data_IF_507647934704
#
_entry.id   IF_507647934704
#
_cell.length_a   1.000
_cell.length_b   1.000
_cell.length_c   1.000
_cell.angle_alpha   90.00
_cell.angle_beta   90.00
_cell.angle_gamma   90.00
#
_symmetry.space_group_name_H-M   'P 1'
#
loop_
_entity.id
_entity.type
_entity.pdbx_description
1 polymer ?
#
# COMPACT_ATOMS: atom_id res chain seq x y z
N UNK A 1 -27.27 -2.69 43.67
CA UNK A 1 -26.22 -2.59 42.75
C UNK A 1 -26.59 -2.19 41.54
N UNK A 2 -26.31 -0.59 41.31
CA UNK A 2 -26.97 0.26 40.79
C UNK A 2 -26.28 0.37 39.28
N UNK A 3 -26.40 -0.07 37.63
CA UNK A 3 -25.89 -0.44 36.58
C UNK A 3 -25.76 0.76 35.99
N UNK A 4 -24.54 1.73 36.12
CA UNK A 4 -24.26 3.16 35.50
C UNK A 4 -23.83 3.22 34.07
N UNK A 5 -25.36 3.53 33.36
CA UNK A 5 -25.44 3.42 32.09
C UNK A 5 -24.27 4.15 31.59
N UNK A 6 -22.96 4.09 30.72
CA UNK A 6 -22.64 5.34 29.89
C UNK A 6 -23.26 5.64 29.30
N UNK A 7 -23.59 7.29 28.77
CA UNK A 7 -24.01 7.54 27.93
C UNK A 7 -22.32 7.84 26.92
N UNK A 8 -22.55 6.93 25.79
CA UNK A 8 -21.54 7.78 24.37
C UNK A 8 -22.36 9.04 24.26
N UNK A 9 -22.26 10.21 24.09
CA UNK A 9 -22.51 11.38 23.47
C UNK A 9 -22.09 11.46 21.72
N UNK A 10 -23.87 10.90 21.39
CA UNK A 10 -23.72 10.49 19.62
C UNK A 10 -23.93 12.22 19.30
N UNK A 11 -22.47 11.99 18.53
CA UNK A 11 -22.59 13.73 17.83
C UNK A 11 -23.91 13.91 16.79
N UNK A 12 -24.21 15.33 17.13
CA UNK A 12 -25.33 15.85 16.37
C UNK A 12 -25.63 15.43 14.71
N UNK A 13 -26.45 14.63 14.28
CA UNK A 13 -26.97 14.55 13.06
C UNK A 13 -27.10 16.08 12.29
N UNK A 14 -26.26 16.35 10.92
CA UNK A 14 -26.77 17.38 9.89
C UNK A 14 -28.35 17.56 10.18
N UNK A 15 -28.39 19.19 10.41
CA UNK A 15 -30.13 19.30 10.52
C UNK A 15 -30.15 19.20 8.72
N UNK A 16 -31.70 17.90 8.87
CA UNK A 16 -32.11 17.63 8.14
C UNK A 16 -32.20 16.04 7.21
N UNK A 17 -31.57 15.19 7.93
CA UNK A 17 -31.11 14.01 8.13
C UNK A 17 -31.73 13.09 9.04
N UNK A 18 -32.94 12.41 8.88
CA UNK A 18 -33.09 11.14 8.97
C UNK A 18 -32.56 10.16 9.70
N UNK A 19 -32.31 9.84 10.44
CA UNK A 19 -31.37 8.44 10.97
C UNK A 19 -31.53 7.57 10.83
N UNK A 20 -32.88 7.19 10.52
CA UNK A 20 -33.35 6.06 9.97
C UNK A 20 -33.36 5.91 8.88
N UNK A 21 -33.38 6.97 8.20
CA UNK A 21 -33.26 7.02 6.58
C UNK A 21 -32.60 5.52 6.06
N UNK A 22 -32.07 5.56 4.66
CA UNK A 22 -30.96 4.72 4.08
C UNK A 22 -29.71 5.98 4.29
N UNK A 23 -28.25 5.58 4.09
CA UNK A 23 -27.84 6.95 4.16
C UNK A 23 -27.04 7.46 2.74
N UNK A 24 -26.80 8.43 2.56
CA UNK A 24 -26.56 8.83 1.00
C UNK A 24 -24.97 8.33 0.69
N UNK A 25 -24.55 7.73 1.36
CA UNK A 25 -23.25 7.19 0.76
C UNK A 25 -23.40 6.36 0.22
N UNK A 26 -24.50 5.44 -0.41
CA UNK A 26 -25.01 4.30 -0.87
C UNK A 26 -24.62 3.00 -0.23
N UNK A 27 -24.02 2.82 1.15
CA UNK A 27 -23.50 1.70 2.17
C UNK A 27 -24.72 0.57 1.78
N UNK A 28 -25.90 1.27 1.69
CA UNK A 28 -27.36 0.27 1.97
C UNK A 28 -27.45 0.59 3.51
N UNK A 29 -26.21 0.79 4.67
CA UNK A 29 -26.47 1.18 6.22
C UNK A 29 -27.80 2.09 6.08
N UNK A 30 -28.35 2.21 6.97
CA UNK A 30 -29.27 3.11 7.66
C UNK A 30 -28.13 4.37 8.26
N UNK A 31 -28.88 5.81 7.73
CA UNK A 31 -27.65 6.95 8.39
C UNK A 31 -26.99 6.79 10.01
N UNK A 32 -27.98 6.62 10.71
CA UNK A 32 -27.70 5.98 12.09
C UNK A 32 -26.61 5.29 12.14
N UNK A 33 -25.97 3.99 11.46
CA UNK A 33 -25.68 2.77 11.39
C UNK A 33 -24.00 3.42 10.65
N UNK A 34 -24.09 4.35 10.16
CA UNK A 34 -23.17 5.06 8.63
C UNK A 34 -22.52 6.16 9.49
N UNK A 35 -22.88 7.35 8.49
CA UNK A 35 -22.40 8.26 8.76
C UNK A 35 -22.54 9.34 10.34
N UNK A 36 -24.01 8.94 10.65
CA UNK A 36 -24.92 9.28 11.74
C UNK A 36 -24.27 8.10 13.13
N UNK A 37 -23.08 7.88 13.11
CA UNK A 37 -22.82 6.78 13.99
C UNK A 37 -21.91 7.66 14.17
N UNK A 38 -21.21 9.02 13.45
CA UNK A 38 -19.82 9.31 13.59
C UNK A 38 -18.67 8.45 13.88
N UNK A 39 -18.78 7.46 13.17
CA UNK A 39 -18.10 6.39 12.44
C UNK A 39 -17.94 7.16 11.08
N UNK A 40 -16.49 7.58 10.59
CA UNK A 40 -16.46 8.18 8.84
C UNK A 40 -15.69 6.34 8.45
N UNK A 41 -16.76 6.04 7.17
CA UNK A 41 -16.14 4.87 6.44
C UNK A 41 -14.71 5.07 5.77
N UNK A 42 -14.04 3.66 6.24
CA UNK A 42 -12.59 3.44 5.70
C UNK A 42 -12.39 3.76 4.39
N UNK A 43 -11.39 4.50 4.69
CA UNK A 43 -11.08 5.03 3.59
C UNK A 43 -9.85 4.14 2.53
N UNK A 44 -10.73 4.08 1.45
CA UNK A 44 -10.36 2.43 0.77
C UNK A 44 -9.09 2.41 -0.19
N UNK A 45 -9.09 4.19 -0.43
CA UNK A 45 -7.81 4.21 -1.32
C UNK A 45 -7.03 5.79 -0.46
N UNK A 46 -6.18 5.04 0.54
CA UNK A 46 -5.56 6.08 1.41
C UNK A 46 -4.17 6.87 0.67
N UNK A 47 -3.54 6.59 -0.32
CA UNK A 47 -2.93 6.95 -0.92
C UNK A 47 -2.80 7.52 -2.50
N UNK A 48 -4.28 7.79 -2.84
CA UNK A 48 -5.37 8.54 -3.72
C UNK A 48 -4.72 9.63 -3.57
N UNK A 49 -4.49 10.41 -4.64
CA UNK A 49 -3.76 11.86 -5.23
C UNK A 49 -2.40 11.75 -4.86
N UNK A 50 -1.70 10.74 -4.18
CA UNK A 50 -0.01 10.96 -3.79
C UNK A 50 0.48 10.47 -5.07
N UNK A 51 1.62 10.85 -5.36
CA UNK A 51 1.97 10.53 -7.38
C UNK A 51 2.97 9.20 -6.87
N UNK A 52 2.94 8.38 -7.38
CA UNK A 52 3.43 7.08 -7.09
C UNK A 52 2.55 6.00 -6.06
N UNK A 53 1.28 5.90 -6.79
CA UNK A 53 0.30 5.76 -5.53
C UNK A 53 0.58 3.74 -4.87
N UNK A 54 0.73 3.72 -6.28
CA UNK A 54 0.78 1.72 -6.38
C UNK A 54 2.06 1.64 -5.64
N UNK A 55 3.33 2.29 -6.09
CA UNK A 55 4.85 2.23 -4.52
C UNK A 55 4.20 2.79 -3.39
N UNK A 56 3.07 3.08 -3.17
CA UNK A 56 3.03 3.56 -2.06
C UNK A 56 2.37 2.60 -1.20
N UNK A 57 1.26 1.84 -1.97
CA UNK A 57 0.47 0.55 -1.73
C UNK A 57 1.34 -0.51 -2.00
N UNK A 58 2.50 -0.82 -2.91
CA UNK A 58 3.58 -2.07 -2.55
C UNK A 58 4.57 -1.82 -1.44
N UNK A 59 5.26 -0.52 -0.86
CA UNK A 59 5.54 -0.67 -0.13
C UNK A 59 5.42 -1.02 1.29
N UNK A 60 3.91 -1.01 1.55
CA UNK A 60 3.03 -1.11 2.93
C UNK A 60 2.66 -2.51 2.82
N UNK A 61 2.21 -3.23 1.34
CA UNK A 61 1.66 -4.60 1.67
C UNK A 61 2.52 -5.59 1.00
N UNK A 62 3.74 -4.96 0.23
CA UNK A 62 4.48 -6.12 -0.09
C UNK A 62 5.82 -5.84 -0.50
N UNK A 63 6.49 -5.15 -0.32
CA UNK A 63 8.34 -5.11 -0.54
C UNK A 63 8.76 -5.12 1.16
N UNK A 64 9.00 -6.40 1.77
CA UNK A 64 9.71 -6.07 2.77
C UNK A 64 10.54 -4.97 3.36
N UNK A 65 11.70 -4.64 2.65
CA UNK A 65 12.92 -4.05 3.08
C UNK A 65 13.08 -2.65 1.60
N UNK A 66 12.60 -1.22 2.11
CA UNK A 66 12.65 -0.56 0.93
C UNK A 66 13.04 0.84 1.85
N UNK A 67 13.38 1.47 1.06
CA UNK A 67 13.03 3.22 1.44
C UNK A 67 12.85 4.61 0.26
N UNK A 68 12.21 5.56 0.56
CA UNK A 68 12.31 6.24 -0.59
C UNK A 68 12.42 7.43 0.02
N UNK A 69 12.58 8.75 -0.91
CA UNK A 69 12.88 10.50 -0.62
C UNK A 69 11.69 10.90 -0.60
N UNK A 70 11.11 11.37 0.34
CA UNK A 70 9.70 12.27 0.34
C UNK A 70 9.89 13.81 0.51
N UNK A 71 9.86 14.39 -0.09
CA UNK A 71 9.96 16.34 0.23
C UNK A 71 8.51 16.86 0.78
N UNK A 72 8.58 17.24 1.73
CA UNK A 72 7.55 17.76 2.59
C UNK A 72 7.38 19.35 1.49
N UNK A 73 5.84 19.64 1.89
CA UNK A 73 5.80 21.04 1.58
C UNK A 73 6.63 22.05 1.64
N UNK A 74 7.09 21.96 2.93
CA UNK A 74 7.93 23.07 3.26
C UNK A 74 9.54 22.89 2.94
N UNK A 75 9.73 21.79 2.03
CA UNK A 75 11.03 21.97 0.97
C UNK A 75 11.59 21.07 2.51
N UNK A 76 11.88 20.14 3.22
CA UNK A 76 12.08 19.51 4.59
C UNK A 76 12.31 17.96 3.42
N UNK A 77 13.22 16.97 3.60
CA UNK A 77 13.40 15.68 3.15
C UNK A 77 13.61 14.71 4.33
N UNK A 78 12.60 13.23 4.10
CA UNK A 78 11.99 12.78 4.95
C UNK A 78 12.47 10.82 4.62
N UNK A 79 13.22 10.31 5.24
CA UNK A 79 13.52 9.38 4.58
C UNK A 79 11.83 7.96 4.93
N UNK A 80 11.44 7.70 3.68
CA UNK A 80 10.63 6.70 4.26
C UNK A 80 10.94 5.32 4.22
N UNK A 81 10.65 4.69 4.72
CA UNK A 81 10.66 3.10 5.08
C UNK A 81 9.85 2.64 5.32
N UNK A 82 9.77 0.84 4.77
CA UNK A 82 8.76 -0.06 4.54
C UNK A 82 8.42 -0.41 6.02
N UNK A 83 9.39 -0.70 7.22
CA UNK A 83 9.22 -0.95 8.10
C UNK A 83 10.06 -0.41 8.63
N UNK A 84 9.76 0.31 10.20
CA UNK A 84 11.15 0.63 11.21
C UNK A 84 11.10 -0.10 12.26
N UNK A 85 12.07 0.14 13.25
CA UNK A 85 12.02 -1.55 14.21
C UNK A 85 11.05 -1.45 14.92
N UNK A 86 10.56 -2.33 15.44
CA UNK A 86 9.64 -2.96 16.22
C UNK A 86 8.50 -1.97 15.29
N UNK A 87 7.87 -2.08 14.40
CA UNK A 87 6.93 -1.05 13.64
C UNK A 87 6.67 0.04 14.34
N UNK A 88 7.63 0.95 14.85
CA UNK A 88 7.93 2.45 15.56
C UNK A 88 7.22 3.62 14.11
N UNK A 89 6.58 4.29 14.34
CA UNK A 89 5.62 4.90 13.17
C UNK A 89 7.19 5.80 12.70
N UNK A 90 7.58 6.79 13.56
CA UNK A 90 9.13 7.43 12.97
C UNK A 90 10.21 7.46 14.29
N UNK A 91 11.40 8.05 13.31
CA UNK A 91 12.51 8.12 14.25
C UNK A 91 13.31 9.50 13.37
N UNK A 92 13.90 9.82 14.79
CA UNK A 92 14.63 11.68 14.42
C UNK A 92 15.79 11.00 15.07
N UNK A 93 16.70 11.09 13.97
CA UNK A 93 18.32 10.61 14.12
C UNK A 93 19.03 11.56 14.86
N UNK A 94 20.06 11.32 15.30
CA UNK A 94 21.04 12.18 15.61
C UNK A 94 22.02 13.23 15.04
N UNK A 95 21.81 13.02 13.64
CA UNK A 95 22.10 13.94 12.23
C UNK A 95 21.23 14.81 12.17
N UNK A 96 19.24 14.83 12.52
CA UNK A 96 18.31 15.71 12.17
C UNK A 96 17.78 15.06 11.58
N UNK A 97 18.22 13.25 10.51
CA UNK A 97 17.09 12.91 9.36
C UNK A 97 15.87 11.91 10.01
N UNK A 98 15.15 11.84 9.64
CA UNK A 98 13.38 12.07 10.07
C UNK A 98 13.73 10.68 9.29
N UNK A 99 13.39 9.27 9.68
CA UNK A 99 12.90 8.15 9.15
C UNK A 99 11.23 8.04 9.28
N UNK A 100 10.63 7.74 8.33
CA UNK A 100 8.65 7.26 8.48
C UNK A 100 8.39 6.12 8.22
N UNK A 101 7.97 5.16 8.75
CA UNK A 101 7.65 3.91 8.73
C UNK A 101 5.90 3.94 8.01
N UNK A 102 6.34 2.99 6.92
CA UNK A 102 5.07 3.13 6.23
C UNK A 102 3.68 1.85 7.29
N UNK A 103 4.48 0.87 7.78
CA UNK A 103 4.13 -0.10 8.02
C UNK A 103 4.03 -0.13 9.47
N UNK A 104 3.22 0.25 10.09
CA UNK A 104 2.95 0.47 11.36
C UNK A 104 2.42 -0.51 12.78
N UNK A 105 2.71 -0.81 13.87
CA UNK A 105 1.91 -1.39 14.74
C UNK A 105 0.48 -0.98 14.66
N UNK A 106 0.11 -0.12 15.09
CA UNK A 106 -1.36 0.60 15.01
C UNK A 106 -1.41 0.90 13.97
N UNK A 107 -2.97 0.78 13.23
CA UNK A 107 -3.47 2.25 12.02
C UNK A 107 -4.67 1.89 11.93
N UNK A 108 -5.09 2.94 11.97
CA UNK A 108 -6.84 3.30 11.55
C UNK A 108 -7.20 3.18 10.11
N UNK A 109 -8.99 3.68 10.07
CA UNK A 109 -9.48 3.12 8.88
C UNK A 109 -8.84 3.93 7.87
N UNK A 110 -7.62 5.29 8.00
CA UNK A 110 -7.55 6.36 7.56
C UNK A 110 -5.93 6.19 7.90
N UNK A 111 -5.13 5.08 6.66
CA UNK A 111 -3.77 4.94 6.74
C UNK A 111 -2.51 6.20 6.30
N UNK A 112 -3.34 6.95 5.28
CA UNK A 112 -2.61 8.45 4.78
C UNK A 112 -2.42 8.84 6.23
N UNK A 113 -3.83 9.42 7.15
CA UNK A 113 -3.81 10.17 8.21
C UNK A 113 -3.09 9.66 9.22
N UNK A 114 -2.61 8.33 9.80
CA UNK A 114 -2.39 7.83 10.34
C UNK A 114 -0.56 8.08 10.30
N UNK A 115 -0.17 8.06 8.91
CA UNK A 115 1.06 8.02 8.75
C UNK A 115 1.51 9.52 8.44
N UNK A 116 0.55 10.56 8.02
CA UNK A 116 0.90 11.97 8.12
C UNK A 116 1.03 12.45 9.56
N UNK A 117 0.00 11.73 10.83
CA UNK A 117 0.11 12.29 11.92
C UNK A 117 1.58 11.92 12.66
N UNK A 118 2.01 10.81 12.39
CA UNK A 118 3.39 10.45 12.53
C UNK A 118 4.13 11.40 12.22
N UNK A 119 4.28 12.26 10.61
CA UNK A 119 5.36 12.61 10.07
C UNK A 119 5.03 14.27 10.99
N UNK A 120 3.54 14.61 11.16
CA UNK A 120 4.06 15.64 11.73
C UNK A 120 4.44 16.00 13.33
N UNK A 121 4.80 14.58 13.98
CA UNK A 121 5.30 14.72 15.02
C UNK A 121 6.88 14.83 15.41
N UNK A 122 7.27 14.04 13.80
CA UNK A 122 8.84 13.55 13.64
C UNK A 122 8.89 15.07 13.05
N UNK A 123 7.96 15.81 12.30
CA UNK A 123 8.60 17.58 12.13
C UNK A 123 8.95 18.12 12.96
N UNK A 124 8.51 17.91 14.06
CA UNK A 124 8.36 18.80 15.70
C UNK A 124 9.22 18.53 16.35
N UNK A 125 9.74 16.86 16.63
CA UNK A 125 10.45 16.05 17.58
C UNK A 125 11.57 16.72 17.63
N UNK A 126 12.12 16.86 18.64
CA UNK A 126 13.89 17.45 19.05
C UNK A 126 14.57 16.27 18.25
N UNK A 127 15.75 16.37 17.92
CA UNK A 127 16.91 15.99 17.76
C UNK A 127 17.23 14.90 18.38
N UNK A 128 17.60 13.08 18.16
CA UNK A 128 17.33 11.93 18.70
C UNK A 128 16.65 11.83 19.95
N UNK A 129 15.49 12.43 20.03
CA UNK A 129 14.14 12.05 20.58
C UNK A 129 13.62 10.78 20.09
N UNK A 130 12.30 10.06 20.97
CA UNK A 130 11.52 9.22 20.26
C UNK A 130 10.38 10.01 20.00
N UNK A 131 9.86 9.48 18.64
CA UNK A 131 8.87 10.15 18.33
C UNK A 131 7.48 9.36 18.78
N UNK A 132 6.23 10.28 19.10
CA UNK A 132 5.65 9.75 20.02
C UNK A 132 4.24 11.12 19.46
N UNK A 133 3.27 10.07 17.92
CA UNK A 133 2.73 10.61 17.43
C UNK A 133 1.22 10.39 18.11
N UNK A 134 1.37 10.14 19.53
CA UNK A 134 0.24 9.73 20.35
C UNK A 134 -0.60 8.66 20.14
N UNK A 135 -2.03 8.90 20.10
CA UNK A 135 -2.65 7.47 19.99
C UNK A 135 -3.27 7.37 18.51
N UNK A 136 -2.48 7.00 17.08
CA UNK A 136 -2.81 6.63 16.17
C UNK A 136 -3.70 5.09 16.11
N UNK A 137 -4.66 5.62 14.86
CA UNK A 137 -5.78 4.33 15.01
C UNK A 137 -7.12 4.98 15.91
N UNK A 138 -6.55 5.33 16.87
CA UNK A 138 -8.38 6.07 17.72
C UNK A 138 -9.03 6.92 16.55
N UNK A 139 -10.41 6.68 16.10
CA UNK A 139 -11.21 6.94 15.57
C UNK A 139 -11.62 8.46 15.95
N UNK A 140 -11.29 9.54 14.93
CA UNK A 140 -10.99 10.79 14.96
C UNK A 140 -10.35 11.10 15.22
N UNK A 141 -8.83 10.86 14.80
CA UNK A 141 -7.58 11.42 15.06
C UNK A 141 -7.30 13.02 14.41
N UNK A 142 -7.17 13.64 14.82
CA UNK A 142 -7.11 14.87 14.70
C UNK A 142 -5.82 15.99 13.14
N UNK A 143 -4.52 14.38 12.76
CA UNK A 143 -4.03 14.85 12.39
C UNK A 143 -3.82 15.07 11.06
N UNK A 144 -3.16 15.65 10.56
CA UNK A 144 -3.09 15.49 8.87
C UNK A 144 -3.19 14.51 7.74
N UNK A 145 -3.29 14.14 6.61
CA UNK A 145 -3.37 13.38 5.83
C UNK A 145 -1.62 13.45 5.45
N UNK A 146 -1.14 12.79 4.52
CA UNK A 146 0.30 12.73 4.06
C UNK A 146 -0.18 13.88 2.81
N UNK A 147 -1.19 13.55 2.19
CA UNK A 147 -1.69 15.02 0.74
C UNK A 147 -1.47 16.53 1.29
N UNK A 148 -1.77 16.76 2.48
CA UNK A 148 -1.77 18.02 2.93
C UNK A 148 -0.34 18.03 3.65
N UNK A 149 0.66 17.10 3.90
CA UNK A 149 1.99 17.50 4.13
C UNK A 149 2.80 16.95 3.05
N UNK A 150 2.87 16.81 2.14
CA UNK A 150 4.21 16.07 0.75
C UNK A 150 3.79 17.36 -0.13
N UNK A 151 4.92 17.50 -1.20
CA UNK A 151 4.87 17.65 -2.05
C UNK A 151 4.27 16.62 -3.14
N UNK A 152 2.83 16.80 -3.46
CA UNK A 152 2.44 15.92 -4.68
C UNK A 152 3.19 16.01 -6.15
N UNK A 153 4.10 16.55 -6.47
CA UNK A 153 4.97 16.67 -7.68
C UNK A 153 5.97 15.80 -7.34
N UNK A 154 6.48 15.45 -6.73
CA UNK A 154 7.68 14.72 -6.21
C UNK A 154 7.57 13.31 -6.39
N UNK A 155 8.60 12.84 -7.14
CA UNK A 155 8.00 10.88 -7.49
C UNK A 155 8.36 10.64 -6.17
N UNK A 156 8.19 9.26 -6.15
CA UNK A 156 8.50 8.00 -5.48
C UNK A 156 9.18 7.62 -5.58
N UNK A 157 10.54 7.66 -5.38
CA UNK A 157 11.79 6.47 -6.04
C UNK A 157 12.08 5.76 -5.23
N UNK A 158 11.24 4.61 -4.92
CA UNK A 158 11.49 3.26 -4.55
C UNK A 158 12.72 2.42 -4.32
N UNK A 159 13.84 2.57 -3.09
CA UNK A 159 15.07 1.90 -3.34
C UNK A 159 14.49 0.12 -2.42
N UNK A 160 14.48 -0.62 -3.27
CA UNK A 160 14.49 -1.98 -2.56
C UNK A 160 16.35 -2.56 -2.15
N UNK A 161 15.57 -2.95 -0.53
CA UNK A 161 16.60 -3.56 0.05
C UNK A 161 17.40 -4.88 0.40
N UNK A 162 18.39 -5.54 0.39
CA UNK A 162 18.47 -7.04 0.83
C UNK A 162 18.21 -7.06 2.31
N UNK A 163 18.37 -6.41 2.83
CA UNK A 163 18.50 -6.52 4.35
C UNK A 163 17.60 -4.68 5.32
N UNK A 164 17.59 -4.42 6.39
CA UNK A 164 17.02 -3.48 7.16
C UNK A 164 18.32 -2.94 7.90
N UNK A 165 20.09 -2.71 6.88
CA UNK A 165 20.86 -2.34 7.52
C UNK A 165 20.85 -0.40 7.37
N UNK A 166 19.90 -0.10 6.73
CA UNK A 166 19.74 1.03 6.94
C UNK A 166 18.80 1.91 8.16
N UNK A 167 18.50 0.88 9.17
CA UNK A 167 17.97 1.46 10.37
C UNK A 167 18.74 1.87 11.36
N UNK A 168 20.45 1.34 10.94
CA UNK A 168 21.65 1.70 12.00
C UNK A 168 22.60 2.28 11.39
N UNK A 169 22.23 2.84 9.97
CA UNK A 169 23.10 3.83 9.42
C UNK A 169 22.96 5.51 10.71
N UNK A 170 24.30 5.92 10.51
CA UNK A 170 24.80 6.73 11.68
C UNK A 170 24.78 6.68 12.68
N UNK A 171 24.75 5.38 13.65
CA UNK A 171 24.33 5.16 14.73
C UNK A 171 25.56 3.78 15.41
N UNK A 172 26.07 3.99 16.76
CA UNK A 172 26.65 3.12 17.10
C UNK A 172 25.98 1.82 18.00
N UNK A 173 25.51 1.03 16.93
CA UNK A 173 24.18 -0.20 17.22
C UNK A 173 25.25 -0.66 18.74
N UNK A 174 24.89 -1.00 19.81
CA UNK A 174 24.68 -1.65 20.71
C UNK A 174 23.89 -3.41 20.64
N UNK A 175 24.61 -4.29 21.19
CA UNK A 175 24.26 -6.02 21.32
C UNK A 175 23.20 -5.95 20.37
N UNK A 176 22.02 -5.81 21.34
CA UNK A 176 21.01 -5.48 21.63
C UNK A 176 20.13 -5.38 19.87
N UNK A 177 20.31 -4.73 19.28
CA UNK A 177 20.14 -3.40 18.11
C UNK A 177 20.50 -4.61 17.35
N UNK A 178 21.85 -4.86 17.30
CA UNK A 178 22.21 -6.14 15.93
C UNK A 178 21.73 -7.43 16.20
N UNK A 179 21.68 -7.74 17.26
CA UNK A 179 20.82 -9.02 17.46
C UNK A 179 18.86 -8.81 16.58
N UNK A 180 18.63 -7.70 16.91
CA UNK A 180 17.09 -7.27 16.41
C UNK A 180 17.04 -6.97 14.80
N UNK A 181 18.51 -6.58 14.08
CA UNK A 181 18.36 -6.78 13.23
C UNK A 181 18.75 -7.73 11.78
N UNK A 182 19.48 -8.96 13.33
CA UNK A 182 19.83 -10.09 12.44
C UNK A 182 18.44 -10.66 12.48
N UNK A 183 17.76 -10.68 13.45
CA UNK A 183 16.11 -11.64 12.91
C UNK A 183 15.36 -11.07 12.27
N UNK A 184 14.83 -9.53 12.06
CA UNK A 184 14.59 -8.80 11.49
C UNK A 184 14.42 -9.45 10.06
N UNK A 185 16.05 -9.37 9.72
CA UNK A 185 16.77 -9.77 7.82
C UNK A 185 16.06 -11.19 7.95
N UNK A 186 16.18 -12.23 9.07
CA UNK A 186 15.70 -13.29 8.60
C UNK A 186 14.18 -13.74 8.20
N UNK A 187 13.30 -12.87 8.18
CA UNK A 187 11.97 -12.75 7.60
C UNK A 187 11.80 -11.62 6.18
N UNK A 188 13.29 -11.68 5.82
CA UNK A 188 13.07 -10.92 4.35
C UNK A 188 12.64 -11.55 3.17
N UNK A 189 11.71 -11.70 2.53
CA UNK A 189 11.74 -12.46 1.32
C UNK A 189 12.50 -11.92 0.18
N UNK A 190 13.22 -12.34 -0.74
CA UNK A 190 14.33 -11.58 -1.70
C UNK A 190 13.28 -10.99 -2.68
N UNK A 191 13.21 -9.75 -2.41
CA UNK A 191 12.27 -8.84 -3.71
C UNK A 191 13.43 -7.92 -4.50
N UNK A 192 12.49 -8.08 -5.69
CA UNK A 192 13.53 -6.62 -6.09
C UNK A 192 12.41 -6.17 -7.60
N UNK A 193 12.43 -4.75 -7.56
CA UNK A 193 11.48 -3.73 -8.14
C UNK A 193 11.81 -3.49 -9.61
N UNK A 194 11.58 -3.79 -10.96
CA UNK A 194 11.38 -3.86 -11.72
C UNK A 194 11.67 -2.85 -12.24
N UNK A 195 12.98 -2.32 -13.10
CA UNK A 195 13.56 -1.23 -13.67
C UNK A 195 12.83 -1.01 -14.40
N UNK A 196 12.30 0.52 -14.84
CA UNK A 196 11.24 1.22 -16.00
C UNK A 196 10.20 0.58 -15.83
N UNK A 197 9.15 0.39 -14.78
CA UNK A 197 7.92 -0.39 -14.26
C UNK A 197 7.75 0.06 -13.17
N UNK A 198 6.59 0.96 -13.27
CA UNK A 198 5.66 1.30 -11.56
C UNK A 198 4.80 0.15 -11.09
N UNK A 199 5.93 0.35 -9.62
CA UNK A 199 4.99 -0.59 -9.11
C UNK A 199 5.27 -2.22 -9.47
N UNK A 200 6.04 -2.74 -9.82
CA UNK A 200 6.52 -4.27 -10.27
C UNK A 200 7.45 -4.87 -9.68
N UNK A 201 6.90 -5.94 -8.87
CA UNK A 201 7.90 -6.55 -7.95
C UNK A 201 7.83 -7.79 -8.07
N UNK A 202 9.50 -8.58 -8.34
CA UNK A 202 9.62 -10.24 -8.17
C UNK A 202 10.10 -10.45 -6.59
N UNK A 203 9.38 -11.38 -6.51
CA UNK A 203 9.39 -11.78 -5.10
C UNK A 203 9.77 -12.90 -4.91
N UNK A 204 10.66 -14.10 -4.47
CA UNK A 204 10.72 -14.99 -4.39
C UNK A 204 10.60 -15.81 -2.73
N UNK A 205 9.60 -16.25 -2.62
CA UNK A 205 9.19 -16.88 -1.26
C UNK A 205 9.50 -18.55 -1.11
N UNK A 206 10.05 -19.32 -2.14
CA UNK A 206 10.37 -20.14 -1.84
C UNK A 206 11.73 -20.64 -3.23
N UNK A 207 12.65 -21.52 -3.02
CA UNK A 207 13.21 -22.15 -4.31
C UNK A 207 12.47 -22.51 -5.45
N UNK A 208 10.61 -23.13 -5.13
CA UNK A 208 10.53 -23.67 -5.91
C UNK A 208 9.98 -22.80 -7.00
N UNK A 209 9.12 -21.51 -7.15
CA UNK A 209 8.33 -20.59 -7.59
C UNK A 209 9.31 -18.66 -6.85
N UNK A 210 9.01 -18.52 -8.22
CA UNK A 210 9.21 -16.71 -7.88
C UNK A 210 7.87 -16.06 -8.67
N UNK A 211 7.62 -14.94 -7.85
CA UNK A 211 6.26 -14.43 -8.39
C UNK A 211 6.78 -12.77 -9.42
N UNK A 212 6.11 -12.40 -9.81
CA UNK A 212 6.15 -10.90 -10.24
C UNK A 212 4.06 -10.75 -9.84
N UNK A 213 4.40 -9.88 -8.40
CA UNK A 213 3.30 -8.94 -8.06
C UNK A 213 3.57 -7.16 -8.45
N UNK A 214 2.44 -6.49 -9.20
CA UNK A 214 2.18 -5.84 -9.65
C UNK A 214 1.09 -4.64 -9.81
N UNK A 215 1.32 -3.77 -8.53
CA UNK A 215 0.37 -3.01 -8.39
C UNK A 215 0.16 -2.01 -9.54
N UNK A 216 -1.35 -1.83 -9.36
CA UNK A 216 -2.33 -1.20 -10.55
C UNK A 216 -2.99 -0.25 -10.12
N UNK A 217 -2.69 0.94 -10.69
CA UNK A 217 -3.27 2.17 -10.41
C UNK A 217 -4.62 2.22 -11.15
N UNK A 218 -4.86 2.05 -12.12
CA UNK A 218 -6.33 2.12 -13.04
C UNK A 218 -7.38 1.58 -12.12
N UNK A 219 -8.60 2.14 -12.43
CA UNK A 219 -9.74 1.49 -11.84
C UNK A 219 -10.35 0.12 -12.11
N UNK A 220 -10.39 -0.65 -10.87
CA UNK A 220 -10.31 -2.46 -10.69
C UNK A 220 -11.36 -2.60 -12.30
N UNK A 221 -12.49 -2.37 -12.61
CA UNK A 221 -13.41 -2.65 -13.75
C UNK A 221 -12.73 -2.49 -15.26
N UNK A 222 -12.14 -1.20 -15.06
CA UNK A 222 -11.31 -1.07 -16.80
C UNK A 222 -9.83 -1.95 -16.69
N UNK A 223 -9.43 -2.35 -15.60
CA UNK A 223 -7.98 -3.33 -14.98
C UNK A 223 -8.48 -4.94 -15.33
N UNK A 224 -9.86 -5.33 -15.29
CA UNK A 224 -10.34 -6.79 -15.09
C UNK A 224 -10.84 -6.53 -16.99
N UNK A 225 -11.39 -5.58 -17.50
CA UNK A 225 -11.99 -6.13 -18.63
C UNK A 225 -10.24 -5.72 -19.65
N UNK A 226 -9.28 -5.34 -18.95
CA UNK A 226 -8.13 -5.13 -19.96
C UNK A 226 -7.55 -6.79 -19.69
N UNK A 227 -7.81 -7.35 -18.54
CA UNK A 227 -7.30 -8.29 -18.17
C UNK A 227 -7.65 -9.73 -19.15
N UNK A 228 -9.09 -9.61 -19.32
CA UNK A 228 -10.09 -10.13 -20.17
C UNK A 228 -10.39 -10.26 -21.03
N UNK A 229 -9.83 -9.14 -21.59
CA UNK A 229 -9.42 -9.43 -23.27
C UNK A 229 -8.00 -10.16 -23.43
N UNK A 230 -7.34 -9.55 -22.86
CA UNK A 230 -5.64 -10.62 -22.90
C UNK A 230 -5.63 -11.96 -22.63
N UNK A 231 -6.42 -12.24 -21.67
CA UNK A 231 -7.11 -13.46 -21.35
C UNK A 231 -7.59 -14.29 -22.24
N UNK A 232 -8.61 -13.64 -23.14
CA UNK A 232 -9.82 -14.20 -24.30
C UNK A 232 -8.29 -14.49 -25.79
N UNK A 233 -7.85 -13.24 -25.34
CA UNK A 233 -6.57 -13.56 -26.95
C UNK A 233 -5.50 -14.43 -26.19
N UNK A 234 -5.03 -15.30 -25.44
CA UNK A 234 -3.88 -16.07 -25.06
C UNK A 234 -2.94 -15.13 -24.72
N UNK A 235 -2.55 -13.58 -24.43
CA UNK A 235 -1.56 -13.13 -24.13
C UNK A 235 -1.56 -12.35 -22.70
N UNK A 236 -2.69 -12.81 -21.64
CA UNK A 236 -1.94 -12.58 -20.20
C UNK A 236 -1.07 -13.04 -19.76
N UNK A 237 -0.26 -14.19 -20.52
CA UNK A 237 1.02 -14.78 -20.30
C UNK A 237 2.33 -13.34 -19.99
N UNK A 238 3.56 -13.45 -19.25
CA UNK A 238 4.90 -13.05 -19.53
C UNK A 238 5.59 -13.47 -20.64
N UNK A 239 5.17 -14.58 -20.66
CA UNK A 239 6.34 -15.33 -21.22
C UNK A 239 6.12 -16.44 -21.12
N UNK A 240 7.02 -17.51 -21.76
CA UNK A 240 7.00 -19.70 -21.70
C UNK A 240 7.68 -19.47 -20.17
N UNK A 241 6.26 -20.65 -19.53
CA UNK A 241 7.13 -21.05 -18.42
C UNK A 241 6.08 -20.13 -17.51
N UNK A 242 5.68 -19.10 -17.49
CA UNK A 242 4.97 -18.30 -16.88
C UNK A 242 2.76 -18.74 -16.86
N UNK A 243 2.74 -18.30 -15.49
CA UNK A 243 0.98 -18.49 -15.20
C UNK A 243 0.55 -17.08 -14.62
N UNK A 244 -0.59 -17.06 -15.14
CA UNK A 244 -1.28 -16.08 -14.51
C UNK A 244 -2.07 -16.60 -13.26
N UNK A 245 -1.64 -16.33 -12.00
CA UNK A 245 -2.19 -16.90 -10.71
C UNK A 245 -3.07 -16.57 -10.30
N UNK A 246 -3.53 -14.95 -10.51
CA UNK A 246 -4.87 -14.66 -9.97
C UNK A 246 -4.52 -13.13 -10.09
N UNK A 247 -5.37 -12.25 -8.78
CA UNK A 247 -5.37 -10.87 -8.79
C UNK A 247 -6.00 -10.92 -7.18
N UNK A 248 -5.26 -9.97 -6.19
CA UNK A 248 -6.32 -9.86 -4.84
C UNK A 248 -6.05 -8.27 -5.03
N UNK A 249 -6.65 -7.62 -3.77
CA UNK A 249 -6.61 -6.01 -3.77
C UNK A 249 -5.77 -5.55 -2.91
N UNK A 250 -4.69 -4.43 -2.71
CA UNK A 250 -4.23 -3.67 -1.80
C UNK A 250 -4.84 -2.43 -1.28
N UNK A 251 -5.18 -2.32 -0.05
CA UNK A 251 -5.58 -0.61 -0.24
C UNK A 251 -6.48 0.16 -1.12
N UNK A 252 -7.43 -0.50 -1.88
CA UNK A 252 -8.36 0.09 -2.89
C UNK A 252 -7.47 -0.49 -4.38
N UNK A 253 -6.50 -0.59 -4.59
CA UNK A 253 -5.77 -1.02 -5.92
C UNK A 253 -5.87 -2.54 -6.21
N UNK A 254 -6.01 -2.95 -7.19
CA UNK A 254 -5.53 -4.67 -7.83
C UNK A 254 -4.44 -4.58 -8.40
N UNK A 255 -3.76 -5.96 -7.69
CA UNK A 255 -2.67 -6.47 -7.83
C UNK A 255 -3.27 -7.94 -8.64
N UNK A 256 -2.44 -7.87 -9.46
CA UNK A 256 -2.22 -8.91 -10.51
C UNK A 256 -1.37 -9.66 -10.28
N UNK A 257 -1.09 -10.81 -10.18
CA UNK A 257 -0.19 -12.41 -9.69
C UNK A 257 0.42 -12.75 -10.97
N UNK A 258 1.49 -12.83 -10.95
CA UNK A 258 2.00 -14.01 -11.76
C UNK A 258 2.98 -14.74 -11.45
N UNK A 259 2.60 -16.25 -11.35
CA UNK A 259 3.64 -17.78 -11.19
C UNK A 259 4.66 -17.35 -12.54
N UNK A 260 6.39 -17.29 -11.95
CA UNK A 260 7.61 -17.42 -12.70
C UNK A 260 8.28 -18.66 -12.34
N UNK A 261 8.92 -19.34 -13.16
CA UNK A 261 10.15 -20.24 -13.00
C UNK A 261 10.74 -19.63 -11.75
N UNK A 262 11.44 -20.70 -10.78
CA UNK A 262 12.45 -19.79 -9.56
C UNK A 262 14.02 -19.68 -10.17
N UNK A 263 13.95 -20.31 -11.28
CA UNK A 263 15.44 -20.32 -11.44
C UNK A 263 16.17 -19.23 -12.46
N UNK A 264 15.04 -18.63 -13.25
CA UNK A 264 15.06 -17.34 -13.69
C UNK A 264 15.09 -16.09 -12.88
N UNK A 265 15.91 -15.47 -12.81
CA UNK A 265 16.71 -14.25 -12.31
C UNK A 265 15.36 -13.05 -12.74
N UNK A 266 15.43 -11.77 -11.88
CA UNK A 266 14.34 -10.77 -11.72
C UNK A 266 14.69 -9.85 -13.02
N UNK A 267 16.25 -9.59 -13.58
CA UNK A 267 16.25 -8.66 -14.19
C UNK A 267 15.64 -9.61 -15.61
N UNK A 268 15.78 -10.63 -16.21
CA UNK A 268 14.95 -11.30 -17.09
C UNK A 268 13.66 -11.11 -17.42
N UNK A 269 12.94 -10.76 -16.25
CA UNK A 269 11.65 -10.67 -16.43
C UNK A 269 11.09 -8.84 -16.77
N UNK A 270 12.25 -8.16 -16.71
CA UNK A 270 12.00 -6.73 -17.67
C UNK A 270 11.75 -6.75 -18.60
N UNK A 271 12.35 -7.24 -19.74
CA UNK A 271 11.72 -7.02 -20.96
C UNK A 271 10.67 -8.24 -21.43
N UNK A 272 10.08 -8.78 -20.35
CA UNK A 272 8.44 -9.76 -21.17
C UNK A 272 7.32 -8.50 -20.19
N UNK A 273 7.90 -7.98 -19.17
CA UNK A 273 7.38 -7.33 -18.57
C UNK A 273 6.90 -5.71 -19.56
N UNK A 274 7.96 -5.19 -19.17
CA UNK A 274 7.81 -4.03 -20.62
C UNK A 274 7.06 -4.53 -21.69
N UNK A 275 6.92 -5.65 -22.27
CA UNK A 275 6.54 -6.01 -23.16
C UNK A 275 4.07 -6.26 -23.24
N UNK A 276 4.32 -6.67 -21.95
CA UNK A 276 2.96 -7.19 -21.35
C UNK A 276 2.83 -5.86 -20.90
N UNK A 277 3.38 -4.85 -20.60
CA UNK A 277 2.43 -2.98 -20.06
C UNK A 277 2.15 -2.58 -21.21
N UNK A 278 3.11 -2.85 -22.51
CA UNK A 278 2.64 -1.96 -23.59
C UNK A 278 1.30 -3.43 -24.28
N UNK A 279 1.19 -4.26 -23.86
CA UNK A 279 -0.53 -4.85 -24.37
C UNK A 279 -1.75 -4.43 -23.32
N UNK A 280 -1.02 -4.36 -22.29
CA UNK A 280 -1.89 -4.13 -21.29
C UNK A 280 -2.88 -2.36 -21.13
N UNK A 281 -1.62 -1.88 -21.89
CA UNK A 281 -1.49 -0.56 -22.21
C UNK A 281 -3.04 -0.48 -23.19
N UNK A 282 -2.77 -0.79 -24.02
CA UNK A 282 -3.94 -0.98 -25.96
C UNK A 282 -4.60 -1.71 -25.30
N UNK A 283 -5.25 -2.63 -24.37
CA UNK A 283 -6.53 -3.50 -23.83
C UNK A 283 -6.91 -2.12 -23.02
N UNK A 284 -6.25 -1.69 -22.27
CA UNK A 284 -7.21 -0.30 -21.26
C UNK A 284 -7.57 0.74 -22.20
N UNK A 285 -7.10 0.72 -23.31
CA UNK A 285 -7.50 2.23 -24.23
C UNK A 285 -8.63 1.80 -25.35
N UNK A 286 -9.32 0.20 -24.92
CA UNK A 286 -10.56 -0.15 -25.86
C UNK A 286 -11.88 0.10 -24.71
N UNK A 287 -12.67 1.03 -25.46
CA UNK A 287 -13.91 0.95 -24.74
C UNK A 287 -15.03 0.29 -25.73
N UNK A 288 -15.11 -0.69 -26.48
CA UNK A 288 -16.10 -1.24 -27.08
C UNK A 288 -16.54 -2.24 -25.63
N UNK A 289 -17.78 -2.87 -25.80
CA UNK A 289 -18.46 -3.72 -24.31
C UNK A 289 -17.60 -5.02 -25.04
N UNK A 290 -17.19 -5.38 -23.58
CA UNK A 290 -16.86 -7.21 -23.96
C UNK A 290 -17.42 -7.98 -24.58
N UNK A 291 -16.56 -8.85 -25.49
CA UNK A 291 -17.17 -10.09 -26.25
C UNK A 291 -17.91 -11.08 -25.29
N UNK A 292 -18.43 -12.35 -25.78
CA UNK A 292 -18.80 -13.26 -25.23
C UNK A 292 -17.53 -14.19 -24.89
N UNK A 293 -16.56 -14.06 -25.40
CA UNK A 293 -15.42 -14.64 -24.93
C UNK A 293 -14.73 -14.00 -23.49
N UNK A 294 -14.62 -12.97 -23.76
CA UNK A 294 -13.88 -11.96 -22.97
C UNK A 294 -14.53 -11.60 -21.46
N UNK A 295 -15.97 -11.98 -21.64
CA UNK A 295 -16.92 -12.15 -20.51
C UNK A 295 -16.63 -13.13 -19.39
N UNK A 296 -16.73 -14.08 -20.40
CA UNK A 296 -16.10 -15.39 -19.79
C UNK A 296 -14.37 -15.55 -19.42
N UNK A 297 -13.86 -14.65 -19.75
CA UNK A 297 -12.47 -14.79 -19.26
C UNK A 297 -12.20 -13.86 -18.25
N UNK A 298 -13.58 -13.08 -18.27
CA UNK A 298 -13.20 -11.95 -17.09
C UNK A 298 -14.28 -12.50 -15.62
N UNK A 299 -14.98 -13.63 -15.77
CA UNK A 299 -15.50 -13.95 -14.86
C UNK A 299 -14.28 -15.75 -14.26
N UNK A 300 -14.11 -15.85 -15.16
CA UNK A 300 -12.65 -17.00 -15.02
C UNK A 300 -11.81 -15.98 -13.68
N UNK A 301 -10.83 -14.86 -14.32
CA UNK A 301 -10.48 -14.03 -13.80
C UNK A 301 -10.25 -13.42 -12.41
N UNK A 302 -12.13 -13.66 -11.73
CA UNK A 302 -12.76 -13.18 -10.50
C UNK A 302 -12.94 -14.62 -10.43
N UNK A 303 -12.85 -15.48 -10.00
CA UNK A 303 -13.08 -16.85 -9.73
C UNK A 303 -11.71 -17.17 -8.71
N UNK A 304 -10.76 -16.68 -9.67
CA UNK A 304 -9.17 -16.84 -9.00
C UNK A 304 -8.87 -15.76 -8.13
N UNK A 305 -9.45 -14.77 -7.06
CA UNK A 305 -9.32 -14.04 -6.62
C UNK A 305 -8.10 -14.91 -5.06
N UNK A 306 -6.75 -14.06 -5.00
CA UNK A 306 -5.89 -14.86 -4.29
C UNK A 306 -6.18 -14.14 -2.63
N UNK A 307 -5.89 -15.06 -2.11
CA UNK A 307 -6.16 -14.41 -0.67
C UNK A 307 -4.09 -14.30 0.10
N UNK A 308 -3.55 -13.31 0.45
CA UNK A 308 -2.43 -13.33 0.64
C UNK A 308 -2.50 -13.92 1.96
N UNK A 309 -1.70 -14.58 2.87
CA UNK A 309 -1.54 -15.36 3.72
C UNK A 309 -0.37 -15.46 3.98
#
# INVERSE_FOLDING_TARGET
MASRKRSTATAAAPEGVNPKAPCPCGSGRRYKHCHGSGYAPPVTRPFEGLRGEADWVAMRELVPSATAVLRTTEGREVTLASVLPGGTPALVRANGEILLGVQMQASSDDVSRDIGTALAAALEAPVGAPVDPGPIGAAGSPGPRLQELLDLSAPLDVTVHDDFGFWLEGTEPGAAALAGLEHANEAILPTVRLPGLEAAYWVRPSNERAHLRWVRPEPEERLLDALARLSASEQILLGEGTRYAGAFRALGLVVPVWDLPADTPAEDWVGPATEFQARLEQALRMTEPLSSDERRARAGLLSRQITLR
#
